data_IF_966457946949
#
_entry.id   IF_966457946949
#
_cell.length_a   1.000
_cell.length_b   1.000
_cell.length_c   1.000
_cell.angle_alpha   90.00
_cell.angle_beta   90.00
_cell.angle_gamma   90.00
#
_symmetry.space_group_name_H-M   'P 1'
#
loop_
_entity.id
_entity.type
_entity.pdbx_description
1 polymer ?
#
# COMPACT_ATOMS: atom_id res chain seq x y z
N UNK A 1 -15.81 -24.59 3.85
CA UNK A 1 -16.82 -23.66 3.09
C UNK A 1 -16.31 -22.94 1.49
N UNK A 2 -17.07 -23.08 0.72
CA UNK A 2 -16.91 -22.96 -0.69
C UNK A 2 -15.65 -21.71 -0.86
N UNK A 3 -14.73 -21.71 -1.61
CA UNK A 3 -14.20 -20.62 -2.16
C UNK A 3 -15.11 -19.12 -2.96
N UNK A 4 -14.51 -17.88 -3.11
CA UNK A 4 -15.72 -17.51 -4.02
C UNK A 4 -15.98 -17.83 -5.46
N UNK A 5 -17.29 -17.84 -5.97
CA UNK A 5 -17.68 -18.27 -7.39
C UNK A 5 -16.72 -17.72 -8.39
N UNK A 6 -16.18 -19.23 -9.29
CA UNK A 6 -14.97 -19.01 -10.05
C UNK A 6 -13.60 -18.89 -9.84
N UNK A 7 -13.40 -18.97 -8.20
CA UNK A 7 -11.86 -19.13 -7.74
C UNK A 7 -11.64 -20.51 -7.63
N UNK A 8 -10.98 -21.45 -8.35
CA UNK A 8 -10.62 -23.15 -7.85
C UNK A 8 -9.60 -22.94 -6.57
N UNK A 9 -10.09 -23.75 -5.78
CA UNK A 9 -8.40 -23.98 -4.41
C UNK A 9 -7.63 -24.84 -4.89
N UNK A 10 -6.61 -24.25 -4.53
CA UNK A 10 -5.29 -24.72 -4.67
C UNK A 10 -4.88 -25.71 -3.29
N UNK A 11 -5.34 -24.58 -2.28
CA UNK A 11 -4.45 -25.33 -1.09
C UNK A 11 -5.07 -24.56 0.34
N UNK A 12 -5.53 -25.06 1.29
CA UNK A 12 -6.35 -24.45 2.15
C UNK A 12 -5.36 -24.81 3.73
N UNK A 13 -5.60 -23.83 4.73
CA UNK A 13 -5.42 -23.97 6.16
C UNK A 13 -6.26 -23.70 6.98
N UNK A 14 -7.08 -24.32 7.53
CA UNK A 14 -7.54 -23.57 8.68
C UNK A 14 -6.66 -23.50 10.01
N UNK A 15 -7.14 -22.34 10.26
CA UNK A 15 -6.59 -21.80 11.69
C UNK A 15 -7.11 -21.08 12.74
N UNK A 16 -6.82 -21.29 13.84
CA UNK A 16 -7.56 -20.05 15.16
C UNK A 16 -6.71 -18.94 15.16
N UNK A 17 -7.55 -17.62 14.85
CA UNK A 17 -7.21 -16.18 14.64
C UNK A 17 -6.99 -15.65 16.25
N UNK A 18 -5.68 -15.65 16.08
CA UNK A 18 -5.29 -14.93 17.40
C UNK A 18 -5.84 -13.57 17.60
N UNK A 19 -6.70 -13.24 18.62
CA UNK A 19 -6.53 -11.73 19.21
C UNK A 19 -4.99 -10.88 19.50
N UNK A 20 -4.63 -9.48 19.48
CA UNK A 20 -3.52 -9.17 19.52
C UNK A 20 -3.65 -8.94 20.99
N UNK A 21 -2.52 -9.25 21.58
CA UNK A 21 -2.52 -8.80 23.04
C UNK A 21 -1.33 -7.87 22.55
N UNK A 22 -1.10 -7.20 23.57
CA UNK A 22 -0.46 -5.55 23.66
C UNK A 22 0.55 -5.08 22.09
N UNK A 23 -0.44 -5.20 21.39
CA UNK A 23 -0.42 -5.08 19.78
C UNK A 23 0.26 -6.42 19.04
N UNK A 24 0.65 -7.71 19.42
CA UNK A 24 0.92 -8.86 18.93
C UNK A 24 -0.27 -9.74 18.69
N UNK A 25 -0.37 -10.31 17.78
CA UNK A 25 -0.76 -11.58 17.40
C UNK A 25 0.32 -12.63 17.80
N UNK A 26 1.24 -13.38 17.85
CA UNK A 26 2.23 -14.03 18.24
C UNK A 26 2.73 -14.87 17.26
N UNK A 27 2.06 -14.28 15.75
CA UNK A 27 2.68 -15.65 14.78
C UNK A 27 2.37 -14.53 13.64
N UNK A 28 3.33 -15.46 12.58
CA UNK A 28 3.63 -14.84 11.53
C UNK A 28 3.13 -15.83 10.29
N UNK A 29 2.39 -15.95 9.36
CA UNK A 29 1.73 -16.31 8.53
C UNK A 29 2.53 -16.70 7.18
N UNK A 30 3.22 -18.01 6.89
CA UNK A 30 4.17 -18.22 5.62
C UNK A 30 2.95 -19.09 4.46
N UNK A 31 3.42 -18.20 2.93
CA UNK A 31 2.49 -18.94 2.23
C UNK A 31 3.81 -19.42 1.13
N UNK A 32 4.19 -20.71 0.45
CA UNK A 32 4.56 -21.09 -0.45
C UNK A 32 3.72 -21.18 -1.48
N UNK A 33 3.58 -20.05 -2.27
CA UNK A 33 2.55 -20.07 -3.92
C UNK A 33 2.55 -21.01 -4.48
N UNK A 34 4.41 -22.21 -4.57
CA UNK A 34 4.68 -22.59 -5.51
C UNK A 34 3.92 -24.10 -5.13
N UNK A 35 4.13 -24.99 -3.72
CA UNK A 35 3.88 -25.62 -3.54
C UNK A 35 2.50 -25.90 -2.73
N UNK A 36 1.73 -24.62 -2.35
CA UNK A 36 0.57 -24.53 -1.58
C UNK A 36 1.15 -24.79 -0.23
N UNK A 37 1.83 -25.09 0.61
CA UNK A 37 2.66 -25.20 2.10
C UNK A 37 1.79 -23.80 2.51
N UNK A 38 1.25 -24.28 3.86
CA UNK A 38 0.55 -22.69 4.63
C UNK A 38 1.08 -23.25 5.75
N UNK A 39 2.14 -22.37 6.86
CA UNK A 39 2.05 -22.31 8.45
C UNK A 39 2.21 -21.36 8.90
N UNK A 40 1.60 -21.16 10.31
CA UNK A 40 1.87 -20.26 11.02
C UNK A 40 3.15 -20.65 12.02
N UNK A 41 3.80 -19.33 11.94
CA UNK A 41 5.21 -19.34 12.40
C UNK A 41 5.26 -18.32 13.62
N UNK A 42 6.09 -18.78 14.81
CA UNK A 42 6.18 -18.21 16.44
C UNK A 42 6.97 -16.83 15.85
N UNK A 43 6.43 -15.81 16.71
CA UNK A 43 6.74 -14.63 16.99
C UNK A 43 7.58 -14.79 18.27
N UNK A 44 8.58 -14.71 18.40
CA UNK A 44 9.21 -15.08 19.88
C UNK A 44 9.49 -14.08 20.25
N UNK A 45 9.64 -13.91 21.94
CA UNK A 45 9.85 -12.80 23.08
C UNK A 45 11.16 -11.80 21.95
N UNK A 46 12.15 -12.55 21.81
CA UNK A 46 13.53 -11.91 21.00
C UNK A 46 13.19 -11.30 20.13
N UNK A 47 11.93 -11.85 19.08
CA UNK A 47 11.80 -10.83 17.94
C UNK A 47 11.40 -9.78 18.38
N UNK A 48 10.13 -9.56 19.61
CA UNK A 48 9.49 -8.45 19.99
C UNK A 48 10.43 -7.57 20.52
N UNK A 49 11.33 -7.96 20.95
CA UNK A 49 12.62 -6.96 21.84
C UNK A 49 13.68 -6.60 20.95
N UNK A 50 14.01 -7.62 19.88
CA UNK A 50 14.96 -6.79 19.03
C UNK A 50 14.37 -6.10 18.10
N UNK A 51 13.31 -6.15 17.43
CA UNK A 51 12.88 -6.07 16.11
C UNK A 51 11.85 -5.83 16.08
N UNK A 52 10.92 -5.41 17.18
CA UNK A 52 9.78 -4.80 17.35
C UNK A 52 8.41 -4.86 16.41
N UNK A 53 8.72 -5.21 15.57
CA UNK A 53 7.32 -5.37 14.61
C UNK A 53 7.56 -4.13 12.93
N UNK A 54 6.74 -4.63 11.97
CA UNK A 54 7.04 -3.87 11.35
C UNK A 54 8.24 -4.43 10.18
N UNK A 55 8.79 -3.13 9.50
CA UNK A 55 10.03 -3.47 9.23
C UNK A 55 11.31 -4.57 9.96
N UNK A 56 10.99 -4.61 10.90
CA UNK A 56 12.11 -5.66 11.72
C UNK A 56 11.94 -6.55 11.74
N UNK A 57 10.48 -7.60 11.85
CA UNK A 57 9.64 -8.29 11.56
C UNK A 57 9.98 -9.49 9.84
N UNK A 58 10.13 -7.64 9.21
CA UNK A 58 10.57 -8.31 7.75
C UNK A 58 11.68 -8.56 7.48
N UNK A 59 12.60 -7.63 7.80
CA UNK A 59 13.82 -8.19 7.88
C UNK A 59 14.21 -9.38 8.55
N UNK A 60 14.02 -9.72 9.47
CA UNK A 60 14.25 -10.96 10.58
C UNK A 60 13.58 -12.16 9.42
N UNK A 61 12.43 -12.29 9.11
CA UNK A 61 11.92 -13.30 8.21
C UNK A 61 12.78 -13.42 6.89
N UNK A 62 12.53 -12.22 6.12
CA UNK A 62 13.91 -12.66 4.91
C UNK A 62 15.16 -12.82 5.45
N UNK A 63 15.86 -12.20 6.37
CA UNK A 63 17.19 -13.21 6.41
C UNK A 63 17.22 -14.63 6.74
N UNK A 64 16.41 -15.12 7.24
CA UNK A 64 16.08 -16.17 7.73
C UNK A 64 15.84 -17.19 6.23
N UNK A 65 15.45 -16.38 5.40
CA UNK A 65 14.56 -17.20 4.11
C UNK A 65 15.56 -17.46 2.97
N UNK A 66 16.62 -16.55 2.86
CA UNK A 66 17.95 -16.35 2.03
C UNK A 66 19.21 -16.52 2.17
N UNK A 67 20.15 -16.95 1.71
CA UNK A 67 21.51 -16.81 1.69
C UNK A 67 22.24 -15.74 1.07
N UNK A 68 23.62 -16.01 1.20
CA UNK A 68 24.02 -14.81 0.29
C UNK A 68 24.02 -14.70 -1.41
N UNK A 69 23.85 -15.81 -1.65
CA UNK A 69 23.74 -16.14 -3.20
C UNK A 69 22.52 -15.93 -3.49
N UNK A 70 21.37 -15.83 -3.22
CA UNK A 70 19.93 -15.82 -2.96
C UNK A 70 20.12 -14.46 -4.44
N UNK A 71 19.33 -14.56 -5.32
CA UNK A 71 18.49 -13.07 -5.88
C UNK A 71 17.02 -13.05 -5.78
N UNK A 72 16.98 -11.63 -6.45
CA UNK A 72 15.66 -11.45 -6.27
C UNK A 72 14.35 -12.14 -7.04
N UNK A 73 14.53 -12.79 -7.92
CA UNK A 73 14.03 -13.88 -8.63
C UNK A 73 14.40 -15.62 -8.32
N UNK A 74 14.68 -15.77 -7.28
CA UNK A 74 14.80 -16.82 -6.69
C UNK A 74 13.63 -17.45 -6.13
N UNK A 75 13.60 -18.43 -6.27
CA UNK A 75 11.82 -19.08 -5.26
C UNK A 75 11.76 -18.76 -4.02
N UNK A 76 12.98 -18.79 -3.42
CA UNK A 76 13.46 -18.71 -2.01
C UNK A 76 13.40 -17.13 -1.59
N UNK A 77 13.82 -16.27 -2.48
CA UNK A 77 13.23 -14.59 -1.89
C UNK A 77 12.08 -14.28 -1.25
N UNK A 78 11.60 -13.80 -0.35
CA UNK A 78 10.33 -13.74 0.33
C UNK A 78 9.63 -12.04 0.20
N UNK A 79 8.59 -12.18 0.08
CA UNK A 79 7.93 -10.85 -0.37
C UNK A 79 7.06 -10.91 1.59
N UNK A 80 7.68 -9.82 2.43
CA UNK A 80 6.84 -9.93 3.71
C UNK A 80 6.52 -8.71 3.88
N UNK A 81 4.76 -9.00 4.03
CA UNK A 81 4.30 -7.77 4.48
C UNK A 81 3.85 -7.67 5.96
N UNK A 82 4.11 -7.13 6.71
CA UNK A 82 3.98 -7.13 7.73
C UNK A 82 3.33 -5.22 9.01
N UNK A 83 3.44 -5.37 9.75
CA UNK A 83 2.29 -4.31 10.70
C UNK A 83 3.31 -4.05 11.87
N UNK A 84 3.64 -2.92 12.58
CA UNK A 84 4.31 -2.82 14.18
C UNK A 84 3.35 -3.06 15.06
N UNK A 85 3.38 -2.94 16.08
CA UNK A 85 2.68 -3.34 17.80
C UNK A 85 1.61 -2.34 17.73
N UNK A 86 1.95 -0.93 16.86
CA UNK A 86 0.66 0.41 17.25
C UNK A 86 -0.13 -0.32 16.02
N UNK A 87 0.42 -0.41 14.98
CA UNK A 87 -0.34 -0.99 13.53
C UNK A 87 -1.80 -1.50 14.05
N UNK A 88 -2.62 -0.57 13.77
CA UNK A 88 -4.36 -0.59 13.59
C UNK A 88 -4.77 0.31 14.67
N UNK A 89 -3.91 0.62 15.81
CA UNK A 89 -4.61 1.94 16.80
C UNK A 89 -5.40 3.03 16.04
N UNK A 90 -6.46 2.80 16.97
CA UNK A 90 -7.20 4.45 15.75
C UNK A 90 -7.10 5.45 16.78
N UNK A 91 -6.60 5.93 17.94
CA UNK A 91 -5.92 6.84 18.62
C UNK A 91 -4.97 7.58 17.96
N UNK A 92 -4.44 7.60 17.25
CA UNK A 92 -3.26 8.92 16.72
C UNK A 92 -3.21 8.34 15.32
N UNK A 93 -2.55 9.29 14.19
CA UNK A 93 -2.27 9.47 13.26
C UNK A 93 -1.21 8.27 12.95
N UNK A 94 -1.09 7.64 11.67
CA UNK A 94 -0.01 7.16 10.80
C UNK A 94 0.14 5.71 11.40
N UNK A 95 -1.10 5.13 12.02
CA UNK A 95 -1.18 3.58 12.38
C UNK A 95 -1.73 2.29 11.36
N UNK A 96 -1.89 2.89 10.67
CA UNK A 96 -2.65 2.09 9.08
C UNK A 96 -1.57 2.10 8.25
N UNK A 97 -0.39 1.31 8.46
CA UNK A 97 0.85 1.16 7.97
C UNK A 97 1.26 -0.11 7.78
N UNK A 98 1.24 -0.97 6.29
CA UNK A 98 2.02 -1.94 6.12
C UNK A 98 4.27 -1.89 5.57
N UNK A 99 4.60 -2.69 6.02
CA UNK A 99 5.96 -2.52 5.44
C UNK A 99 5.67 -3.72 4.68
N UNK A 100 6.26 -3.81 3.58
CA UNK A 100 6.55 -4.87 2.38
C UNK A 100 8.24 -4.67 2.18
N UNK A 101 9.15 -6.18 2.51
CA UNK A 101 10.37 -6.59 2.93
C UNK A 101 10.73 -7.16 1.01
N UNK A 102 11.99 -7.00 0.58
CA UNK A 102 12.54 -8.62 0.02
C UNK A 102 13.08 -7.95 -0.43
N UNK A 103 14.36 -8.47 -1.20
CA UNK A 103 15.07 -8.80 -2.28
C UNK A 103 15.04 -8.14 -3.21
N UNK A 104 15.69 -6.53 -3.82
CA UNK A 104 15.21 -5.88 -4.84
C UNK A 104 15.43 -6.49 -5.94
N UNK A 105 14.95 -6.12 -7.41
CA UNK A 105 15.35 -6.24 -8.75
C UNK A 105 16.01 -5.22 -8.90
N UNK A 106 15.87 -3.90 -8.36
CA UNK A 106 16.33 -2.81 -8.80
C UNK A 106 17.69 -2.68 -8.37
N UNK A 107 17.93 -2.91 -7.00
CA UNK A 107 19.40 -2.92 -6.35
C UNK A 107 19.95 -4.21 -6.37
N UNK A 108 19.23 -5.17 -6.25
CA UNK A 108 20.16 -6.50 -6.06
C UNK A 108 20.42 -6.69 -4.56
N UNK A 109 19.76 -5.60 -3.41
CA UNK A 109 19.92 -5.47 -2.08
C UNK A 109 18.44 -5.54 -1.57
N UNK A 110 18.44 -5.65 0.09
CA UNK A 110 17.46 -5.86 0.54
C UNK A 110 16.49 -4.54 0.12
N UNK A 111 15.24 -4.34 -0.02
CA UNK A 111 14.41 -3.28 0.38
C UNK A 111 13.27 -3.64 1.54
N UNK A 112 12.65 -2.47 1.92
CA UNK A 112 11.79 -1.92 2.52
C UNK A 112 10.86 -0.86 1.74
N UNK A 113 9.56 -1.00 2.06
CA UNK A 113 9.16 -0.07 1.22
C UNK A 113 7.48 0.21 2.62
N UNK A 114 6.66 1.32 2.52
CA UNK A 114 5.93 1.35 3.57
C UNK A 114 4.75 1.78 2.50
N UNK A 115 3.62 1.33 2.59
CA UNK A 115 2.50 1.92 2.72
C UNK A 115 1.85 2.38 3.75
N UNK A 116 0.49 3.10 3.66
CA UNK A 116 -0.62 3.62 4.20
C UNK A 116 -1.99 2.54 4.21
N UNK A 117 -2.94 2.53 4.64
CA UNK A 117 -4.01 1.76 4.44
C UNK A 117 -4.03 0.76 5.54
N UNK A 118 -4.91 0.08 5.17
CA UNK A 118 -6.25 -1.05 5.74
C UNK A 118 -5.29 -2.45 5.69
N UNK A 119 -4.55 -2.82 5.08
CA UNK A 119 -3.74 -4.43 4.97
C UNK A 119 -3.29 -4.54 5.86
N UNK A 120 -2.53 -3.83 6.43
CA UNK A 120 -1.53 -4.07 7.39
C UNK A 120 -2.33 -4.46 8.84
N UNK A 121 -3.18 -3.79 9.44
CA UNK A 121 -3.77 -3.56 10.24
C UNK A 121 -4.71 -5.02 10.22
N UNK A 122 -5.60 -5.07 8.67
CA UNK A 122 -6.74 -6.08 8.31
C UNK A 122 -5.92 -7.15 8.94
N UNK A 123 -4.62 -8.07 8.59
CA UNK A 123 -3.59 -8.54 8.26
C UNK A 123 -3.80 -9.36 10.04
N UNK A 124 -3.09 -8.10 10.74
CA UNK A 124 -3.06 -8.25 12.49
C UNK A 124 -4.14 -8.71 13.16
N UNK A 125 -5.61 -8.39 12.67
CA UNK A 125 -6.97 -8.34 13.60
C UNK A 125 -7.42 -10.21 12.72
N UNK A 126 -6.48 -10.60 11.64
CA UNK A 126 -6.85 -11.64 11.08
C UNK A 126 -6.41 -12.38 11.91
N UNK A 127 -5.17 -12.35 12.81
CA UNK A 127 -4.66 -13.24 13.92
C UNK A 127 -3.04 -13.05 13.33
N UNK A 128 -2.69 -12.11 12.34
CA UNK A 128 -1.19 -11.95 12.30
C UNK A 128 -0.26 -11.09 11.83
N UNK A 129 0.85 -11.14 12.76
CA UNK A 129 1.53 -10.10 12.98
C UNK A 129 2.41 -9.78 11.31
N UNK A 130 2.58 -10.60 10.71
CA UNK A 130 3.44 -10.46 9.07
C UNK A 130 2.76 -11.87 8.69
N UNK A 131 2.87 -11.53 6.93
CA UNK A 131 2.55 -12.46 5.96
C UNK A 131 4.23 -12.83 5.42
N UNK A 132 4.42 -14.19 5.31
CA UNK A 132 5.55 -14.19 4.08
C UNK A 132 4.99 -14.82 2.91
N UNK A 133 5.84 -14.14 1.86
CA UNK A 133 5.28 -15.30 0.48
C UNK A 133 6.49 -15.67 0.06
N UNK A 134 6.58 -17.44 -0.14
CA UNK A 134 7.72 -17.74 -0.76
C UNK A 134 7.04 -18.38 -2.63
N UNK A 135 8.11 -19.17 -3.13
CA UNK A 135 8.20 -19.87 -4.18
C UNK A 135 7.23 -18.89 -5.33
N UNK A 136 7.17 -20.04 -6.47
CA UNK A 136 6.93 -19.28 -7.58
C UNK A 136 5.73 -19.96 -8.19
N UNK A 137 4.47 -19.81 -7.98
CA UNK A 137 3.13 -20.96 -8.61
C UNK A 137 3.51 -20.49 -10.39
N UNK A 138 2.58 -21.64 -10.96
CA UNK A 138 2.53 -22.15 -12.31
C UNK A 138 1.52 -21.41 -13.09
N UNK A 139 0.65 -20.96 -12.07
CA UNK A 139 -0.46 -20.02 -12.61
C UNK A 139 -0.48 -19.14 -11.71
N UNK A 140 -1.10 -18.39 -12.00
CA UNK A 140 -2.17 -16.61 -11.50
C UNK A 140 -2.89 -17.14 -10.43
N UNK A 141 -1.95 -16.75 -9.01
CA UNK A 141 -2.82 -17.22 -7.76
C UNK A 141 -3.23 -15.80 -6.99
N UNK A 142 -4.58 -15.77 -6.11
CA UNK A 142 -4.85 -15.30 -4.81
C UNK A 142 -4.60 -16.11 -3.56
N UNK A 143 -4.02 -15.06 -2.53
CA UNK A 143 -3.83 -15.92 -1.21
C UNK A 143 -5.26 -14.82 -0.47
N UNK A 144 -5.62 -15.77 0.09
CA UNK A 144 -7.22 -15.34 0.89
C UNK A 144 -7.12 -15.74 2.56
N UNK A 145 -6.99 -14.74 3.05
CA UNK A 145 -7.07 -14.43 4.34
C UNK A 145 -8.37 -14.26 4.78
N UNK A 146 -9.23 -15.00 5.40
CA UNK A 146 -10.53 -14.59 6.31
C UNK A 146 -10.44 -14.98 7.34
N UNK A 147 -10.03 -13.91 8.25
CA UNK A 147 -10.12 -14.00 9.67
C UNK A 147 -11.02 -13.40 10.19
N UNK A 148 -11.89 -13.89 9.34
CA UNK A 148 -13.92 -13.65 10.59
C UNK A 148 -14.04 -15.43 10.41
N UNK A 149 -13.26 -16.35 9.51
CA UNK A 149 -13.79 -17.64 9.76
C UNK A 149 -12.05 -18.53 10.22
N UNK A 150 -11.33 -17.83 9.77
CA UNK A 150 -9.79 -19.02 10.03
C UNK A 150 -9.85 -19.28 9.22
N UNK A 151 -9.44 -19.01 7.97
CA UNK A 151 -9.36 -19.65 6.69
C UNK A 151 -8.15 -19.46 5.87
N UNK A 152 -7.13 -19.85 5.71
CA UNK A 152 -6.32 -19.26 4.61
C UNK A 152 -6.37 -19.77 3.32
N UNK A 153 -6.57 -19.49 2.20
CA UNK A 153 -6.47 -20.47 0.80
C UNK A 153 -5.83 -19.68 -0.04
N UNK A 154 -5.54 -20.79 -0.58
CA UNK A 154 -4.29 -20.14 -1.72
C UNK A 154 -5.63 -20.80 -3.42
N UNK A 155 -5.67 -20.17 -4.21
CA UNK A 155 -6.86 -19.80 -5.36
C UNK A 155 -6.12 -19.70 -6.64
N UNK A 156 -6.35 -20.57 -7.40
CA UNK A 156 -6.00 -19.78 -8.64
C UNK A 156 -7.10 -19.00 -9.44
N UNK A 157 -6.42 -17.79 -9.51
CA UNK A 157 -6.92 -16.28 -10.37
C UNK A 157 -7.76 -16.49 -11.49
N UNK A 158 -8.90 -16.33 -11.91
CA UNK A 158 -9.49 -16.66 -13.01
C UNK A 158 -9.79 -15.14 -14.02
N UNK A 159 -8.96 -14.34 -13.28
CA UNK A 159 -8.89 -12.76 -13.60
C UNK A 159 -7.95 -12.63 -14.94
N UNK A 160 -8.43 -11.84 -16.18
CA UNK A 160 -7.67 -11.55 -17.08
C UNK A 160 -6.79 -10.33 -17.08
N UNK A 161 -7.63 -9.41 -16.14
CA UNK A 161 -7.01 -7.92 -16.27
C UNK A 161 -6.66 -7.49 -14.80
N UNK A 162 -5.31 -8.25 -14.54
CA UNK A 162 -4.68 -8.04 -13.25
C UNK A 162 -4.03 -6.50 -12.82
N UNK A 163 -4.39 -5.08 -13.43
CA UNK A 163 -4.05 -4.09 -13.50
C UNK A 163 -5.06 -3.58 -12.34
N UNK A 164 -4.35 -3.05 -11.50
CA UNK A 164 -4.53 -2.88 -9.73
C UNK A 164 -5.84 -2.20 -10.10
N UNK A 165 -6.06 -1.01 -11.12
CA UNK A 165 -7.36 -0.06 -10.47
C UNK A 165 -8.39 -0.89 -11.05
N UNK A 166 -8.42 -2.37 -11.66
CA UNK A 166 -9.34 -2.74 -12.08
C UNK A 166 -9.84 -4.11 -10.75
N UNK A 167 -8.39 -5.05 -10.56
CA UNK A 167 -8.39 -6.19 -9.51
C UNK A 167 -8.41 -5.76 -8.37
N UNK A 168 -8.65 -4.65 -7.72
CA UNK A 168 -8.62 -4.42 -6.42
C UNK A 168 -9.80 -4.27 -6.36
N UNK A 169 -10.74 -3.48 -7.08
CA UNK A 169 -12.25 -3.79 -6.69
C UNK A 169 -12.61 -4.90 -6.62
N UNK A 170 -12.48 -5.38 -7.70
CA UNK A 170 -13.19 -6.39 -8.25
C UNK A 170 -13.24 -7.52 -7.12
N UNK A 171 -11.67 -7.60 -6.83
CA UNK A 171 -11.35 -8.71 -4.81
C UNK A 171 -12.25 -7.72 -4.23
N UNK A 172 -11.86 -7.07 -4.13
CA UNK A 172 -12.88 -6.06 -2.96
C UNK A 172 -14.46 -6.77 -2.89
N UNK A 173 -15.25 -6.59 -3.93
CA UNK A 173 -16.47 -6.82 -3.93
C UNK A 173 -16.57 -8.32 -3.98
N UNK A 174 -15.77 -9.04 -4.45
CA UNK A 174 -15.99 -10.71 -4.68
C UNK A 174 -15.69 -11.23 -3.43
N UNK A 175 -14.86 -10.58 -2.93
CA UNK A 175 -14.70 -11.64 -0.86
C UNK A 175 -15.15 -10.78 0.09
N UNK A 176 -16.04 -10.40 -0.33
CA UNK A 176 -17.04 -9.61 0.93
C UNK A 176 -18.23 -10.11 0.74
N UNK A 177 -19.21 -10.00 1.97
CA UNK A 177 -20.11 -11.20 2.50
C UNK A 177 -21.49 -10.68 1.36
N UNK A 178 -20.92 -9.53 1.37
CA UNK A 178 -22.32 -8.77 0.35
C UNK A 178 -21.91 -7.21 -0.51
N UNK A 179 -22.59 -6.90 -1.19
CA UNK A 179 -22.29 -5.44 -1.75
C UNK A 179 -22.48 -4.20 -0.83
N UNK A 180 -23.09 -4.48 0.38
CA UNK A 180 -22.88 -3.78 1.35
C UNK A 180 -21.33 -2.67 1.51
N UNK A 181 -21.88 -1.21 1.30
CA UNK A 181 -20.24 -0.64 1.45
C UNK A 181 -19.46 -1.16 2.68
N UNK A 182 -20.06 -0.95 3.87
CA UNK A 182 -19.69 -2.14 5.08
C UNK A 182 -18.58 -3.36 5.18
N UNK A 183 -19.69 -4.08 4.35
CA UNK A 183 -19.07 -5.69 4.14
C UNK A 183 -17.66 -5.35 3.05
N UNK A 184 -17.72 -4.41 2.13
CA UNK A 184 -16.88 -4.08 1.00
C UNK A 184 -15.68 -3.91 1.76
N UNK A 185 -16.27 -2.54 2.61
CA UNK A 185 -14.55 -2.30 3.31
C UNK A 185 -14.01 -3.01 4.28
N UNK A 186 -15.03 -3.85 4.69
CA UNK A 186 -13.87 -5.28 5.63
C UNK A 186 -12.60 -6.17 4.83
N UNK A 187 -12.77 -5.87 3.24
CA UNK A 187 -11.50 -6.12 2.54
C UNK A 187 -10.47 -5.49 2.19
N UNK A 188 -9.30 -5.82 2.51
CA UNK A 188 -8.12 -4.89 1.35
C UNK A 188 -7.61 -5.89 0.88
N UNK A 189 -6.93 -5.52 -0.17
CA UNK A 189 -6.17 -6.46 -1.29
C UNK A 189 -4.46 -5.57 -1.31
N UNK A 190 -3.84 -6.48 -1.39
CA UNK A 190 -2.15 -6.07 -2.44
C UNK A 190 -2.57 -6.85 -3.26
N UNK A 191 -1.91 -5.57 -4.65
CA UNK A 191 -1.62 -5.92 -6.07
C UNK A 191 -0.90 -5.32 -6.53
N UNK A 192 -0.39 -6.10 -7.81
CA UNK A 192 0.66 -4.84 -8.48
C UNK A 192 -0.49 -5.34 -9.93
N UNK A 193 0.12 -4.15 -11.00
CA UNK A 193 -0.14 -4.00 -12.38
C UNK A 193 0.57 -5.04 -13.40
N UNK A 194 0.58 -5.18 -14.55
CA UNK A 194 0.71 -5.66 -15.82
C UNK A 194 2.31 -5.14 -15.74
N UNK A 195 2.59 -3.45 -15.33
CA UNK A 195 3.48 -2.67 -16.02
C UNK A 195 4.79 -3.64 -14.92
N UNK A 196 4.33 -4.20 -14.02
CA UNK A 196 5.32 -4.61 -12.79
C UNK A 196 5.86 -6.29 -13.74
N UNK A 197 5.07 -6.47 -14.37
CA UNK A 197 5.83 -8.23 -15.36
C UNK A 197 7.40 -7.21 -15.68
N UNK A 198 7.11 -5.94 -16.44
CA UNK A 198 8.06 -5.84 -17.21
C UNK A 198 8.92 -4.99 -16.88
N UNK A 199 9.03 -4.85 -15.88
CA UNK A 199 9.83 -3.14 -15.04
C UNK A 199 10.57 -3.82 -14.05
N UNK A 200 11.97 -3.54 -13.71
CA UNK A 200 12.73 -3.56 -12.19
C UNK A 200 12.26 -3.01 -10.93
N UNK A 201 10.88 -2.08 -11.61
CA UNK A 201 10.71 -0.97 -10.55
C UNK A 201 9.03 -0.90 -10.14
N UNK A 202 8.58 -2.24 -10.28
CA UNK A 202 7.29 -2.91 -10.15
C UNK A 202 6.64 -2.73 -8.78
N UNK A 203 5.71 -1.37 -8.19
CA UNK A 203 5.25 -1.52 -7.15
C UNK A 203 4.01 -2.42 -6.98
N UNK A 204 3.73 -2.29 -5.10
CA UNK A 204 2.83 -2.86 -5.11
C UNK A 204 1.86 -1.73 -4.22
N UNK A 205 0.48 -1.56 -4.32
CA UNK A 205 -1.01 -1.52 -4.34
C UNK A 205 -1.55 -1.96 -3.05
N UNK A 206 -1.45 -1.13 -2.16
CA UNK A 206 -2.36 -1.84 -1.02
C UNK A 206 -4.20 -1.19 -0.82
N UNK A 207 -4.84 -1.76 -0.84
CA UNK A 207 -5.93 -0.94 -1.48
C UNK A 207 -6.72 -0.72 0.11
N UNK A 208 -8.02 0.18 -0.03
CA UNK A 208 -9.20 0.53 1.06
C UNK A 208 -10.04 0.72 0.94
N UNK A 209 -11.43 0.48 0.93
CA UNK A 209 -12.61 1.48 0.38
C UNK A 209 -12.72 2.71 1.26
N UNK A 210 -12.87 3.32 0.42
CA UNK A 210 -13.49 5.12 0.88
C UNK A 210 -14.93 4.85 0.95
N UNK A 211 -15.55 4.83 2.40
CA UNK A 211 -16.86 4.48 2.69
C UNK A 211 -17.65 5.83 2.21
N UNK A 212 -17.02 6.90 1.97
CA UNK A 212 -17.93 8.05 1.97
C UNK A 212 -17.78 8.40 0.10
N UNK A 213 -16.32 8.14 -0.29
CA UNK A 213 -16.58 7.86 -2.23
C UNK A 213 -17.52 6.72 -2.44
N UNK A 214 -17.77 5.43 -1.61
CA UNK A 214 -17.82 4.23 -2.21
C UNK A 214 -17.49 4.03 -3.09
N UNK A 215 -15.82 4.07 -3.23
CA UNK A 215 -14.57 3.93 -4.01
C UNK A 215 -13.76 3.46 -3.56
N UNK A 216 -12.99 2.41 -4.40
CA UNK A 216 -11.97 1.84 -3.46
C UNK A 216 -10.39 2.36 -3.81
N UNK A 217 -9.66 2.50 -3.10
CA UNK A 217 -8.62 3.95 -3.27
C UNK A 217 -7.50 2.61 -3.07
N UNK A 218 -5.85 3.39 -3.43
CA UNK A 218 -4.81 2.42 -3.18
C UNK A 218 -3.54 3.28 -2.45
N UNK A 219 -3.11 2.64 -1.59
CA UNK A 219 -1.36 2.87 -0.96
C UNK A 219 -0.46 2.50 -1.95
N UNK A 220 0.44 2.60 -2.46
CA UNK A 220 1.90 2.35 -1.93
C UNK A 220 2.87 1.56 -1.39
N UNK A 221 2.87 0.63 -1.50
CA UNK A 221 4.55 0.43 -1.35
C UNK A 221 5.44 0.80 -2.72
N UNK A 222 5.64 1.71 -3.23
CA UNK A 222 6.31 2.65 -4.18
C UNK A 222 7.70 2.33 -4.54
N UNK A 223 8.84 1.90 -3.93
CA UNK A 223 9.61 1.42 -4.78
C UNK A 223 10.80 0.23 -4.50
N UNK A 224 11.44 -0.24 -5.34
CA UNK A 224 12.67 -1.09 -4.96
C UNK A 224 12.37 -2.06 -5.53
N UNK A 225 10.92 -2.54 -6.76
CA UNK A 225 10.92 -3.49 -7.44
C UNK A 225 9.78 -4.59 -6.82
N UNK A 226 9.35 -4.13 -5.42
CA UNK A 226 8.48 -5.40 -4.79
C UNK A 226 7.52 -6.10 -5.65
N UNK A 227 6.57 -5.22 -6.71
CA UNK A 227 5.83 -5.48 -7.19
C UNK A 227 6.00 -6.18 -8.47
N UNK A 228 7.26 -6.41 -8.88
CA UNK A 228 7.96 -7.00 -9.87
C UNK A 228 8.20 -8.43 -9.30
N UNK A 229 8.88 -8.43 -7.50
CA UNK A 229 8.78 -9.89 -7.37
C UNK A 229 8.04 -10.38 -7.48
N UNK A 230 6.57 -9.81 -6.69
CA UNK A 230 4.98 -10.55 -6.46
C UNK A 230 4.69 -11.22 -8.25
N UNK A 231 4.89 -10.59 -9.07
CA UNK A 231 4.30 -10.46 -10.42
C UNK A 231 5.40 -12.08 -10.78
N UNK A 232 7.05 -12.01 -10.41
CA UNK A 232 7.74 -13.01 -11.00
C UNK A 232 7.23 -14.38 -10.14
N UNK A 233 6.77 -14.37 -9.14
CA UNK A 233 5.51 -15.45 -8.33
C UNK A 233 4.77 -15.94 -8.77
N UNK A 234 4.09 -14.92 -9.72
CA UNK A 234 2.61 -15.32 -10.71
C UNK A 234 1.80 -14.83 -9.37
N UNK A 235 1.90 -14.25 -8.17
CA UNK A 235 0.73 -13.84 -7.45
C UNK A 235 0.21 -12.61 -8.19
N UNK A 236 -1.32 -12.79 -8.12
CA UNK A 236 -1.96 -11.76 -8.74
C UNK A 236 -2.65 -10.77 -7.68
N UNK A 237 -2.74 -11.37 -6.58
CA UNK A 237 -3.37 -11.13 -5.16
C UNK A 237 -2.86 -11.53 -4.42
N UNK A 238 -2.91 -10.86 -2.73
CA UNK A 238 -3.35 -11.25 -1.32
C UNK A 238 -4.41 -10.41 -0.99
N UNK A 239 -5.48 -10.95 -0.19
CA UNK A 239 -6.65 -10.46 0.34
C UNK A 239 -6.76 -10.96 1.43
N UNK A 240 -7.38 -9.69 2.23
CA UNK A 240 -7.41 -10.11 3.83
C UNK A 240 -9.28 -9.17 3.80
N UNK A 241 -9.93 -10.34 4.67
CA UNK A 241 -10.69 -9.77 5.39
C UNK A 241 -10.85 -10.15 6.69
N UNK A 242 -10.66 -8.67 7.32
CA UNK A 242 -11.06 -8.08 9.05
C UNK A 242 -11.76 -8.57 9.49
N UNK A 243 -12.18 -9.14 11.07
CA UNK A 243 -13.24 -8.88 11.98
C UNK A 243 -13.21 -7.31 11.94
N UNK A 244 -14.99 -7.22 11.93
CA UNK A 244 -15.22 -5.72 12.78
C UNK A 244 -14.18 -4.76 13.19
N UNK A 245 -13.14 -4.25 12.84
CA UNK A 245 -12.67 -2.83 13.13
C UNK A 245 -13.26 -1.98 14.38
N UNK A 246 -12.48 -2.33 15.68
CA UNK A 246 -12.63 -1.05 16.95
C UNK A 246 -11.77 -0.86 17.65
N UNK A 247 -11.77 0.22 18.37
CA UNK A 247 -10.56 0.48 19.40
C UNK A 247 -9.94 -0.41 20.17
N UNK A 248 -10.36 -1.10 20.26
CA UNK A 248 -9.73 -2.19 21.11
C UNK A 248 -9.05 -3.63 20.55
N UNK A 249 -9.20 -4.05 19.57
CA UNK A 249 -8.87 -5.00 18.36
C UNK A 249 -7.42 -4.81 18.79
N UNK A 250 -6.50 -4.49 19.44
CA UNK A 250 -5.08 -3.73 19.29
C UNK A 250 -5.13 -4.42 20.32
N UNK A 251 -5.83 -4.52 21.57
CA UNK A 251 -5.65 -3.94 23.01
C UNK A 251 -4.12 -4.01 23.59
N UNK A 252 -3.73 -2.69 23.64
CA UNK A 252 -2.93 -2.21 24.22
C UNK A 252 -2.87 -2.60 26.00
N UNK A 253 -1.46 -2.62 26.11
CA UNK A 253 -0.84 -2.79 27.51
C UNK A 253 -1.98 -1.99 28.92
N UNK A 254 -1.99 -0.43 28.26
CA UNK A 254 -2.62 0.91 28.90
C UNK A 254 -3.56 1.70 27.94
N UNK A 255 -5.12 1.49 27.87
CA UNK A 255 -5.84 1.77 27.22
C UNK A 255 -5.78 3.61 27.59
N UNK A 256 -5.92 3.47 28.33
CA UNK A 256 -5.98 5.25 29.46
C UNK A 256 -4.69 5.92 28.79
N UNK A 257 -3.32 5.27 29.01
CA UNK A 257 -2.17 6.05 28.57
C UNK A 257 -2.36 6.03 27.20
N UNK A 258 -2.52 5.37 26.14
CA UNK A 258 -2.69 5.31 24.62
C UNK A 258 -3.31 6.36 24.46
N UNK A 259 -5.23 6.77 24.55
CA UNK A 259 -5.81 7.40 24.88
C UNK A 259 -5.44 9.19 25.02
N UNK A 260 -4.61 9.32 26.27
CA UNK A 260 -4.28 10.42 26.69
C UNK A 260 -2.77 11.09 25.74
N UNK A 261 -2.09 10.04 24.69
CA UNK A 261 -1.14 10.04 24.02
C UNK A 261 -1.53 10.55 22.79
N UNK A 262 -2.55 9.74 22.47
CA UNK A 262 -3.04 10.44 21.45
C UNK A 262 -4.11 11.83 21.16
N UNK A 263 -4.59 12.12 22.73
CA UNK A 263 -5.40 13.05 22.94
C UNK A 263 -4.43 14.49 21.92
N UNK A 264 -3.41 14.41 22.85
CA UNK A 264 -2.18 15.19 22.91
C UNK A 264 -1.49 15.63 21.59
N UNK A 265 -1.37 14.34 20.85
CA UNK A 265 -0.40 14.45 19.35
C UNK A 265 -2.21 14.41 18.62
N UNK A 266 -3.59 14.74 18.43
CA UNK A 266 -4.24 14.93 17.79
C UNK A 266 -4.42 16.59 18.19
N UNK A 267 -4.61 16.79 19.38
CA UNK A 267 -4.36 18.57 19.44
C UNK A 267 -3.25 19.36 18.71
N UNK A 268 -2.02 18.78 19.19
CA UNK A 268 -0.71 19.55 18.29
C UNK A 268 -1.18 18.96 16.91
N UNK A 269 -1.33 18.86 16.45
CA UNK A 269 -1.81 18.26 14.72
C UNK A 269 -3.16 19.45 14.29
N UNK A 270 -3.77 19.53 14.88
CA UNK A 270 -4.89 20.32 14.77
C UNK A 270 -4.40 21.85 14.85
N UNK A 271 -3.84 22.26 16.02
CA UNK A 271 -3.29 23.37 16.05
C UNK A 271 -2.10 23.97 14.81
N UNK A 272 -1.17 23.11 14.74
CA UNK A 272 -0.35 23.20 14.22
C UNK A 272 -0.31 23.03 12.12
N UNK A 273 -1.00 21.91 12.12
CA UNK A 273 -0.83 21.48 10.81
C UNK A 273 -0.85 22.53 10.01
N UNK A 274 -1.62 23.38 9.58
CA UNK A 274 -2.29 24.59 8.94
C UNK A 274 -1.36 25.69 8.66
N UNK A 275 -0.25 25.79 9.31
CA UNK A 275 0.75 26.89 9.52
C UNK A 275 1.95 25.98 9.79
N UNK A 276 2.38 24.91 9.37
CA UNK A 276 3.78 24.14 8.90
C UNK A 276 3.15 23.60 7.54
N UNK A 277 2.77 22.72 7.39
CA UNK A 277 2.58 21.96 6.40
C UNK A 277 1.76 21.55 5.43
N UNK A 278 0.20 22.27 6.35
CA UNK A 278 -1.06 22.16 5.72
C UNK A 278 -1.80 20.88 5.05
N UNK A 279 -1.00 19.92 5.66
CA UNK A 279 -0.94 18.62 5.11
C UNK A 279 -2.69 18.16 5.06
N UNK A 280 -3.40 18.37 5.99
CA UNK A 280 -4.90 18.30 5.68
C UNK A 280 -5.17 18.44 4.96
N UNK A 281 -4.97 20.05 4.21
CA UNK A 281 -5.83 20.96 3.15
C UNK A 281 -5.40 20.19 1.41
N UNK A 282 -4.02 19.71 1.75
CA UNK A 282 -3.00 19.99 0.22
C UNK A 282 -2.53 18.82 0.49
N UNK A 283 -1.88 17.84 1.14
CA UNK A 283 -1.16 16.83 0.98
C UNK A 283 0.33 17.14 0.78
N UNK A 284 1.20 16.02 0.58
CA UNK A 284 1.87 16.23 0.08
C UNK A 284 2.86 17.63 -0.30
N UNK A 285 2.11 17.54 -1.29
CA UNK A 285 1.97 18.29 -2.79
C UNK A 285 2.40 20.25 -2.33
N UNK A 286 2.31 20.26 -0.78
CA UNK A 286 2.74 21.82 -0.13
C UNK A 286 4.28 21.84 -0.68
N UNK A 287 4.92 21.09 -0.65
CA UNK A 287 6.37 21.24 -0.71
C UNK A 287 6.23 21.45 -2.58
N UNK A 288 6.02 21.61 -3.20
CA UNK A 288 6.48 22.02 -5.10
C UNK A 288 6.82 23.68 -4.78
N UNK A 289 6.04 24.38 -4.13
CA UNK A 289 6.18 25.62 -4.05
C UNK A 289 7.75 26.08 -2.70
N UNK A 290 7.63 25.35 -1.92
CA UNK A 290 9.26 25.18 -1.22
C UNK A 290 10.23 24.74 -1.74
N UNK A 291 9.84 23.75 -2.67
CA UNK A 291 11.16 22.94 -3.60
C UNK A 291 11.57 24.15 -4.24
N UNK A 292 10.80 24.90 -4.77
CA UNK A 292 11.13 25.45 -5.78
C UNK A 292 11.90 27.24 -5.49
N UNK A 293 11.16 27.40 -4.25
CA UNK A 293 11.82 28.54 -3.34
C UNK A 293 13.05 28.47 -2.96
N UNK A 294 13.90 27.24 -2.87
CA UNK A 294 15.25 26.99 -2.34
C UNK A 294 15.80 26.24 -3.72
N UNK A 295 15.36 26.24 -4.54
CA UNK A 295 16.42 25.82 -5.80
C UNK A 295 16.61 24.30 -5.65
N UNK A 296 15.58 23.56 -4.99
CA UNK A 296 15.67 21.92 -5.39
C UNK A 296 14.15 21.25 -5.48
N UNK A 297 13.59 21.88 -6.42
CA UNK A 297 12.70 21.13 -7.34
C UNK A 297 13.22 20.84 -8.21
N UNK A 298 13.03 19.27 -8.74
CA UNK A 298 14.01 18.54 -9.69
C UNK A 298 12.82 18.98 -10.93
N UNK A 299 14.23 19.30 -11.84
CA UNK A 299 13.72 20.52 -13.29
C UNK A 299 14.35 19.76 -14.24
N UNK A 300 14.12 19.16 -15.38
CA UNK A 300 14.80 18.33 -16.44
C UNK A 300 16.05 17.94 -16.03
N UNK A 301 15.66 16.83 -15.77
CA UNK A 301 16.49 15.48 -15.22
C UNK A 301 17.77 16.13 -14.12
N UNK A 302 17.23 16.55 -13.55
CA UNK A 302 18.04 17.48 -12.02
C UNK A 302 18.90 18.26 -12.40
N UNK A 303 18.84 19.34 -13.79
CA UNK A 303 19.82 20.05 -14.18
C UNK A 303 19.50 21.40 -13.87
N UNK A 304 18.36 21.87 -13.30
CA UNK A 304 18.41 22.69 -12.66
C UNK A 304 17.13 22.35 -11.60
N UNK A 305 16.99 23.53 -10.28
CA UNK A 305 16.44 23.34 -9.01
C UNK A 305 15.17 23.88 -9.07
N UNK A 306 14.97 24.20 -10.08
CA UNK A 306 13.48 25.78 -9.83
C UNK A 306 13.38 26.09 -11.21
N UNK A 307 11.92 26.22 -11.81
CA UNK A 307 11.19 26.92 -12.93
C UNK A 307 10.09 27.79 -13.24
N UNK A 308 9.96 28.45 -14.36
CA UNK A 308 9.13 29.44 -13.93
C UNK A 308 7.37 28.90 -14.03
N UNK A 309 7.44 27.61 -14.11
CA UNK A 309 5.71 27.05 -14.45
C UNK A 309 5.77 26.03 -13.17
N UNK A 310 6.35 26.43 -11.93
CA UNK A 310 6.25 25.43 -11.23
C UNK A 310 5.07 25.69 -9.66
N UNK A 311 4.49 26.98 -10.52
CA UNK A 311 3.29 27.27 -9.77
C UNK A 311 2.21 26.50 -9.99
N UNK A 312 2.48 26.19 -11.71
CA UNK A 312 1.10 25.45 -12.44
C UNK A 312 1.13 23.98 -11.88
N UNK A 313 1.85 23.79 -11.14
CA UNK A 313 1.74 22.19 -10.28
C UNK A 313 2.03 22.55 -8.40
N UNK A 314 1.46 23.39 -8.26
CA UNK A 314 1.85 24.13 -6.74
C UNK A 314 0.42 23.25 -6.30
N UNK A 315 0.69 23.71 -4.73
CA UNK A 315 -0.42 23.51 -4.02
C UNK A 315 -1.81 24.07 -4.01
N UNK A 316 -1.67 25.45 -4.41
CA UNK A 316 -2.67 25.78 -5.03
C UNK A 316 -3.52 25.70 -6.16
N UNK A 317 -2.89 24.88 -6.81
CA UNK A 317 -3.92 23.94 -8.12
C UNK A 317 -4.21 23.07 -7.02
N UNK A 318 -3.57 22.12 -6.53
CA UNK A 318 -4.21 20.80 -5.90
C UNK A 318 -5.30 20.93 -4.92
N UNK A 319 -5.18 22.15 -4.14
CA UNK A 319 -6.65 22.48 -3.18
C UNK A 319 -7.77 22.89 -3.87
N UNK A 320 -7.87 23.21 -5.17
CA UNK A 320 -8.67 23.36 -5.93
C UNK A 320 -9.22 21.95 -7.09
N UNK A 321 -8.44 21.15 -6.88
CA UNK A 321 -8.69 20.33 -7.45
C UNK A 321 -9.15 18.93 -6.76
N UNK A 322 -8.53 18.62 -5.30
CA UNK A 322 -9.07 17.82 -4.40
C UNK A 322 -10.74 17.68 -4.28
N UNK A 323 -10.79 16.57 -3.70
CA UNK A 323 -12.34 16.45 -3.67
C UNK A 323 -12.49 16.31 -2.26
N UNK A 324 -13.90 15.85 -1.93
CA UNK A 324 -14.14 15.76 -0.14
C UNK A 324 -14.25 17.20 0.26
N UNK A 325 -13.82 18.06 0.33
CA UNK A 325 -13.78 19.15 1.28
C UNK A 325 -13.91 18.81 2.93
N UNK A 326 -12.93 18.04 3.10
CA UNK A 326 -13.51 17.08 4.82
C UNK A 326 -12.29 16.30 4.56
N UNK A 327 -11.77 16.03 6.06
CA UNK A 327 -10.33 15.14 6.43
C UNK A 327 -10.37 13.90 5.80
N UNK A 328 -9.99 13.83 4.91
CA UNK A 328 -9.16 12.64 3.95
C UNK A 328 -7.98 11.60 4.46
N UNK A 329 -8.18 10.49 5.29
CA UNK A 329 -6.79 9.92 6.26
C UNK A 329 -7.27 8.07 5.50
N UNK A 330 -6.05 7.94 5.03
CA UNK A 330 -6.01 6.27 4.37
C UNK A 330 -6.23 5.66 5.70
N UNK A 331 -6.46 5.63 7.08
CA UNK A 331 -6.49 4.73 7.92
C UNK A 331 -7.83 5.67 9.39
N UNK A 332 -8.66 4.73 9.91
CA UNK A 332 -9.68 5.27 10.88
C UNK A 332 -9.08 6.19 11.53
N UNK A 333 -9.33 7.55 12.39
CA UNK A 333 -8.84 8.25 13.11
C UNK A 333 -7.44 9.07 12.76
N UNK A 334 -6.83 8.41 11.58
CA UNK A 334 -6.04 9.45 11.09
C UNK A 334 -6.20 10.85 11.26
N UNK A 335 -5.53 11.89 12.28
CA UNK A 335 -6.16 13.30 12.66
C UNK A 335 -5.42 14.03 11.29
N UNK A 336 -4.26 13.72 10.50
CA UNK A 336 -3.27 14.26 9.66
C UNK A 336 -3.71 14.12 8.67
N UNK A 337 -4.66 13.05 7.64
CA UNK A 337 -6.01 13.28 6.59
C UNK A 337 -5.17 13.25 5.36
N UNK A 338 -4.05 13.25 4.88
CA UNK A 338 -3.06 13.33 4.15
C UNK A 338 -3.53 13.04 2.60
N UNK A 339 -4.37 12.08 2.36
CA UNK A 339 -4.43 10.80 1.41
C UNK A 339 -4.97 11.37 0.20
N UNK A 340 -5.85 12.33 0.40
CA UNK A 340 -6.30 13.55 -0.47
C UNK A 340 -6.83 12.88 -2.44
N UNK A 341 -7.96 12.87 -3.61
CA UNK A 341 -8.14 12.08 -4.54
C UNK A 341 -8.77 13.28 -5.27
N UNK A 342 -8.90 13.39 -6.99
CA UNK A 342 -9.33 14.06 -7.75
C UNK A 342 -10.45 12.84 -8.17
N UNK A 343 -11.84 13.77 -7.93
CA UNK A 343 -12.98 12.39 -7.92
C UNK A 343 -13.13 12.88 -10.06
N UNK A 344 -14.08 12.07 -10.33
CA UNK A 344 -14.05 11.88 -11.47
C UNK A 344 -13.23 12.37 -12.89
N UNK A 345 -12.20 12.32 -12.43
CA UNK A 345 -11.21 12.85 -13.64
C UNK A 345 -11.62 11.71 -14.88
N UNK A 346 -11.30 12.57 -16.42
CA UNK A 346 -11.61 11.95 -17.30
C UNK A 346 -10.08 11.84 -17.60
N UNK A 347 -9.72 10.32 -18.42
CA UNK A 347 -8.28 10.27 -18.88
C UNK A 347 -8.57 10.35 -20.26
N UNK A 348 -7.37 10.94 -20.60
CA UNK A 348 -7.18 11.79 -22.39
C UNK A 348 -6.57 10.88 -23.04
N UNK A 349 -5.84 9.83 -22.22
CA UNK A 349 -4.59 8.65 -23.75
C UNK A 349 -4.65 7.59 -22.86
N UNK A 350 -4.21 6.78 -23.72
CA UNK A 350 -4.25 4.74 -23.23
C UNK A 350 -5.73 4.02 -23.27
N UNK A 351 -5.26 3.29 -22.80
CA UNK A 351 -6.37 2.28 -23.25
C UNK A 351 -8.00 2.51 -22.34
N UNK A 352 -7.54 3.42 -21.12
CA UNK A 352 -8.87 3.85 -20.36
C UNK A 352 -9.60 5.03 -20.81
N UNK A 353 -8.92 5.71 -22.03
CA UNK A 353 -9.23 7.05 -22.53
C UNK A 353 -11.18 7.07 -22.63
N UNK A 354 -11.77 8.53 -22.06
CA UNK A 354 -12.55 8.87 -21.90
C UNK A 354 -13.18 8.08 -20.68
N UNK A 355 -12.70 7.33 -19.89
CA UNK A 355 -13.29 6.84 -18.73
C UNK A 355 -13.25 8.11 -17.53
N UNK A 356 -14.12 8.62 -16.96
CA UNK A 356 -13.80 8.91 -15.58
C UNK A 356 -13.49 8.05 -14.52
N UNK A 357 -12.24 8.36 -13.58
CA UNK A 357 -11.87 7.95 -12.64
C UNK A 357 -11.57 8.49 -11.52
N UNK A 358 -11.06 8.21 -10.24
CA UNK A 358 -10.80 8.75 -9.05
C UNK A 358 -9.25 8.34 -8.88
N UNK A 359 -8.31 9.48 -8.37
CA UNK A 359 -7.09 9.53 -9.01
C UNK A 359 -6.79 9.47 -7.17
N UNK A 360 -6.22 8.83 -6.80
CA UNK A 360 -5.30 9.33 -5.55
C UNK A 360 -3.96 9.98 -6.29
N UNK A 361 -4.11 10.98 -4.69
CA UNK A 361 -2.73 12.19 -4.72
C UNK A 361 -3.26 13.30 -6.34
N UNK A 362 -2.46 14.23 -6.54
CA UNK A 362 -0.76 13.21 -6.05
C UNK A 362 -0.57 13.90 -5.12
N UNK A 363 0.94 12.61 -4.73
CA UNK A 363 2.05 13.30 -3.72
C UNK A 363 3.10 14.03 -4.37
N UNK A 364 3.55 14.68 -3.72
CA UNK A 364 4.43 15.61 -4.15
C UNK A 364 5.40 14.90 -4.87
N UNK A 365 6.01 13.59 -4.62
CA UNK A 365 6.98 13.03 -5.83
C UNK A 365 6.58 12.65 -6.67
N UNK A 366 5.08 12.88 -7.37
CA UNK A 366 4.36 12.41 -8.74
C UNK A 366 4.54 13.59 -8.84
N UNK A 367 4.42 14.47 -8.57
CA UNK A 367 4.12 16.25 -9.12
C UNK A 367 5.56 16.63 -9.46
N UNK A 368 6.31 16.50 -8.19
CA UNK A 368 8.06 17.13 -8.68
C UNK A 368 8.51 16.36 -9.90
N UNK A 369 8.40 15.04 -10.18
CA UNK A 369 8.70 13.86 -10.83
C UNK A 369 8.17 14.37 -12.50
N UNK A 370 7.36 14.80 -12.34
CA UNK A 370 6.68 15.46 -13.87
C UNK A 370 7.24 16.48 -14.12
N UNK A 371 7.72 17.61 -12.93
CA UNK A 371 8.87 18.56 -13.05
C UNK A 371 9.60 17.86 -13.51
N UNK A 372 10.34 16.64 -13.43
CA UNK A 372 11.59 16.39 -13.65
C UNK A 372 11.72 16.08 -15.20
N UNK A 373 10.60 16.11 -15.85
CA UNK A 373 10.59 15.78 -16.95
C UNK A 373 10.17 17.07 -17.98
N UNK A 374 10.51 18.40 -16.92
CA UNK A 374 9.53 19.74 -17.79
C UNK A 374 8.31 19.41 -18.17
N UNK A 375 7.80 19.10 -17.63
CA UNK A 375 5.81 19.23 -17.59
C UNK A 375 5.25 19.55 -16.25
N UNK A 376 4.88 20.73 -16.42
CA UNK A 376 4.14 21.58 -15.44
C UNK A 376 2.13 21.53 -15.50
N UNK A 377 1.81 20.38 -16.48
CA UNK A 377 0.74 20.34 -16.72
C UNK A 377 -0.38 19.41 -15.89
N UNK A 378 -1.06 20.21 -14.62
CA UNK A 378 -1.74 19.22 -13.38
C UNK A 378 -2.41 18.11 -14.15
N UNK A 379 -3.05 17.87 -15.27
CA UNK A 379 -3.56 16.84 -16.17
C UNK A 379 -2.83 15.93 -16.36
N UNK A 380 -1.70 16.41 -16.84
CA UNK A 380 -0.85 15.03 -17.01
C UNK A 380 0.15 14.47 -15.97
N UNK A 381 0.06 15.13 -14.48
CA UNK A 381 0.74 14.61 -13.12
C UNK A 381 -0.47 13.74 -12.83
N UNK A 382 -1.91 14.06 -12.86
CA UNK A 382 -2.90 13.30 -12.73
C UNK A 382 -2.96 11.88 -13.78
N UNK A 383 -2.87 11.91 -15.02
CA UNK A 383 -2.77 11.10 -15.89
C UNK A 383 -1.54 9.88 -15.53
N UNK A 384 -0.41 10.52 -15.47
CA UNK A 384 0.92 9.92 -15.19
C UNK A 384 0.85 9.02 -13.69
N UNK A 385 -0.11 9.68 -12.66
CA UNK A 385 -0.25 9.16 -11.46
C UNK A 385 -1.08 7.39 -11.30
N UNK A 386 -2.26 7.90 -12.08
CA UNK A 386 -3.37 7.41 -12.43
C UNK A 386 -3.00 5.62 -13.30
N UNK A 387 -1.78 5.88 -14.35
CA UNK A 387 -1.20 4.91 -15.13
C UNK A 387 -0.39 4.02 -14.04
N UNK A 388 0.48 4.71 -13.23
CA UNK A 388 1.60 4.22 -12.70
C UNK A 388 0.81 3.47 -11.55
N UNK A 389 -0.33 3.63 -10.94
CA UNK A 389 -0.97 3.23 -9.97
C UNK A 389 -1.54 1.75 -10.81
N UNK A 390 -2.17 2.32 -11.41
CA UNK A 390 -3.05 0.90 -12.57
C UNK A 390 -1.89 -0.05 -12.91
N UNK A 391 -0.75 0.06 -13.61
CA UNK A 391 0.15 -0.19 -13.95
C UNK A 391 1.20 -1.12 -13.07
N UNK A 392 1.69 -0.57 -11.85
CA UNK A 392 1.98 -1.11 -10.73
C UNK A 392 3.30 -0.09 -10.65
N UNK A 393 3.46 0.53 -11.37
CA UNK A 393 4.84 1.25 -11.45
C UNK A 393 5.50 2.42 -9.97
N UNK A 394 6.72 2.16 -9.87
CA UNK A 394 6.84 3.46 -9.15
C UNK A 394 6.98 4.72 -9.86
N UNK A 395 6.00 5.72 -9.33
CA UNK A 395 6.03 7.19 -10.07
C UNK A 395 7.63 7.83 -9.87
N UNK A 396 8.28 7.59 -9.12
CA UNK A 396 9.58 8.42 -8.98
C UNK A 396 10.57 7.91 -10.21
N UNK A 397 10.69 6.61 -9.63
CA UNK A 397 11.92 5.75 -11.06
C UNK A 397 11.21 5.83 -11.73
N UNK A 398 9.73 5.67 -13.06
CA UNK A 398 9.05 5.90 -13.63
C UNK A 398 9.67 7.23 -14.36
N UNK A 399 9.42 8.30 -13.69
CA UNK A 399 9.58 9.66 -13.98
C UNK A 399 11.24 10.13 -14.09
N UNK A 400 12.16 9.73 -12.87
CA UNK A 400 12.99 9.99 -13.37
C UNK A 400 13.96 9.21 -14.54
N UNK A 401 13.34 7.75 -14.77
CA UNK A 401 13.99 7.10 -16.10
C UNK A 401 13.26 7.79 -17.28
N UNK A 402 12.16 8.10 -17.71
CA UNK A 402 11.69 8.89 -18.51
C UNK A 402 12.91 10.13 -18.34
N UNK A 403 12.99 11.54 -17.45
CA UNK A 403 13.92 12.01 -17.47
C UNK A 403 15.02 12.18 -18.58
N UNK A 404 15.80 11.22 -17.69
CA UNK A 404 16.68 10.55 -18.34
C UNK A 404 17.00 10.40 -19.62
N UNK A 405 15.74 9.57 -20.29
CA UNK A 405 15.30 9.54 -21.97
C UNK A 405 15.17 10.27 -22.91
N UNK A 406 14.91 11.32 -22.21
CA UNK A 406 14.85 12.90 -22.42
C UNK A 406 15.89 13.73 -22.52
N UNK A 407 17.00 13.70 -22.21
CA UNK A 407 17.95 14.32 -22.07
C UNK A 407 19.02 13.49 -23.00
#
# INVERSE_FOLDING_TARGET
MSAPTGYRVIAEMPYEPKAAERGYTGETLYVNVGTGAMEARPVTDRMKEIFIGGRGFGLWRLWNAVEETTKWDDPDNEIVISSGPVGGTTAYPGSGKSIVVSLSPLTDNVVDSNAGGYFGPYLKFAGWDAIELQGKSDENVVVFVDGTKGIVLLLACPETDINTHVLAERLMRTFADSEAPRDVAAISTVTTGTGAENARWGCLNLSFFDLKREAVRVKQAGRGGTGTVFRDKRIAAVVVKSPAVNAQLNRPADIARLQRAGARINKEILELDASQCDMRRVGTAHLVEIMDEYDLLPTHNFKFGSHPDSGQISSTVWRARFGQNMPDGCWLGCTMSCSHAVDDFELRTGPYRGQKVLVDGPEYETAAGCSNLGVYDPNFVLETNFYCDTYGIDTISFTTGLAFVME
#
